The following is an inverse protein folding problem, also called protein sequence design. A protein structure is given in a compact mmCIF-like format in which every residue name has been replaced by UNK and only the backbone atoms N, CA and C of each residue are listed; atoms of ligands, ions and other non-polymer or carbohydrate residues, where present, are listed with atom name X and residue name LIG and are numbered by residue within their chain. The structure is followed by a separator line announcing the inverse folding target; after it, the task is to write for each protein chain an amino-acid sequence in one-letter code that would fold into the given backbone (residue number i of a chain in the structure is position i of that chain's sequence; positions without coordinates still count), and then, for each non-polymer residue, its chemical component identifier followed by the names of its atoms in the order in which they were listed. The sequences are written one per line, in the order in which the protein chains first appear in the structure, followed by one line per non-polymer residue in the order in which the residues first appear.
data_IF_401917931811
#
_entry.id   IF_401917931811
#
_cell.length_a   1.000
_cell.length_b   1.000
_cell.length_c   1.000
_cell.angle_alpha   90.00
_cell.angle_beta   90.00
_cell.angle_gamma   90.00
#
_symmetry.space_group_name_H-M   'P 1'
#
loop_
_entity.id
_entity.type
_entity.pdbx_description
1 polymer ?
#
# COMPACT_ATOMS: atom_id res chain seq x y z
N UNK A 1 -0.51 -1.95 28.03
CA UNK A 1 0.32 -3.13 27.80
C UNK A 1 -0.27 -4.35 26.75
N UNK A 2 -1.32 -4.38 26.95
CA UNK A 2 -1.57 -5.35 25.67
C UNK A 2 -1.40 -4.53 24.46
N UNK A 3 -1.97 -3.21 24.51
CA UNK A 3 -1.75 -3.03 23.86
C UNK A 3 -0.53 -2.17 22.35
N UNK A 4 0.59 -2.25 23.29
CA UNK A 4 1.81 -2.32 22.70
C UNK A 4 2.26 -3.40 22.11
N UNK A 5 1.77 -4.83 22.16
CA UNK A 5 1.94 -5.79 21.43
C UNK A 5 1.09 -5.30 20.26
N UNK A 6 0.26 -5.10 20.37
CA UNK A 6 -0.95 -5.21 19.21
C UNK A 6 -0.06 -3.79 18.35
N UNK A 7 0.09 -2.98 18.83
CA UNK A 7 1.17 -2.04 17.69
C UNK A 7 2.47 -2.71 17.20
N UNK A 8 3.55 -3.81 17.60
CA UNK A 8 4.15 -4.44 17.43
C UNK A 8 3.77 -5.01 16.28
N UNK A 9 2.74 -5.46 16.64
CA UNK A 9 2.18 -6.78 14.99
C UNK A 9 1.83 -6.31 14.45
N UNK A 10 0.96 -4.93 14.30
CA UNK A 10 0.42 -4.40 13.30
C UNK A 10 1.81 -3.77 12.18
N UNK A 11 2.69 -3.31 12.91
CA UNK A 11 4.09 -2.84 12.30
C UNK A 11 4.54 -3.61 11.57
N UNK A 12 5.04 -4.99 12.20
CA UNK A 12 5.27 -6.40 10.93
C UNK A 12 4.70 -6.08 9.93
N UNK A 13 3.05 -6.39 9.83
CA UNK A 13 2.25 -6.42 9.09
C UNK A 13 2.26 -5.27 8.16
N UNK A 14 2.42 -4.14 8.57
CA UNK A 14 2.34 -3.19 7.73
C UNK A 14 3.59 -3.07 6.30
N UNK A 15 4.99 -3.77 7.09
CA UNK A 15 5.84 -3.74 6.22
C UNK A 15 5.60 -4.58 5.13
N UNK A 16 5.23 -5.63 5.12
CA UNK A 16 4.93 -6.25 4.51
C UNK A 16 4.18 -6.17 3.37
N UNK A 17 2.79 -5.15 3.94
CA UNK A 17 1.78 -5.01 3.03
C UNK A 17 2.85 -4.04 1.93
N UNK A 18 3.22 -3.14 2.73
CA UNK A 18 3.70 -1.79 1.71
C UNK A 18 4.84 -2.00 1.10
N UNK A 19 5.71 -3.51 1.38
CA UNK A 19 6.71 -3.76 0.05
C UNK A 19 5.28 -4.73 -1.13
N UNK A 20 4.77 -5.05 -0.84
CA UNK A 20 3.60 -5.93 -1.88
C UNK A 20 2.97 -4.38 -2.51
N UNK A 21 2.64 -3.68 -1.45
CA UNK A 21 2.20 -2.75 -3.06
C UNK A 21 2.53 -1.90 -3.74
N UNK A 22 3.67 -1.56 -3.17
CA UNK A 22 4.84 -0.99 -3.86
C UNK A 22 4.72 -1.35 -5.42
N UNK A 23 5.18 -3.16 -5.22
CA UNK A 23 5.39 -3.65 -6.17
C UNK A 23 4.19 -3.83 -7.18
N UNK A 24 2.75 -3.90 -6.80
CA UNK A 24 2.00 -3.81 -7.41
C UNK A 24 1.73 -2.19 -8.18
N UNK A 25 1.94 -1.44 -7.56
CA UNK A 25 1.83 -0.02 -8.37
C UNK A 25 3.16 0.25 -9.16
N UNK A 26 3.61 0.09 -8.50
CA UNK A 26 5.38 -0.38 -9.76
C UNK A 26 4.56 -0.76 -10.81
N UNK A 27 4.16 -2.20 -10.77
CA UNK A 27 3.56 -3.14 -11.68
C UNK A 27 2.42 -2.13 -12.87
N UNK A 28 2.18 -1.27 -12.25
CA UNK A 28 0.47 -0.66 -12.45
C UNK A 28 1.20 0.92 -13.21
N UNK A 29 2.42 0.78 -13.16
CA UNK A 29 3.52 2.35 -13.80
C UNK A 29 3.56 3.76 -13.37
N UNK A 30 2.68 3.19 -11.45
CA UNK A 30 3.45 4.51 -10.86
C UNK A 30 4.66 4.58 -10.27
N UNK A 31 4.93 6.10 -10.02
CA UNK A 31 6.23 6.40 -9.70
C UNK A 31 6.15 7.62 -9.37
N UNK A 32 7.09 8.01 -8.47
CA UNK A 32 6.97 8.95 -7.93
C UNK A 32 6.59 9.53 -6.95
N UNK A 33 5.73 10.52 -6.81
CA UNK A 33 4.94 10.95 -5.82
C UNK A 33 3.27 9.82 -5.69
N UNK A 34 2.87 9.69 -6.97
CA UNK A 34 2.00 8.72 -7.27
C UNK A 34 1.93 7.68 -6.90
N UNK A 35 2.90 7.28 -6.95
CA UNK A 35 3.33 5.50 -6.02
C UNK A 35 3.38 5.69 -4.86
N UNK A 36 3.52 6.74 -4.25
CA UNK A 36 3.61 6.39 -2.71
C UNK A 36 2.24 6.61 -2.20
N UNK A 37 1.36 7.71 -3.52
CA UNK A 37 0.08 7.76 -3.16
C UNK A 37 -0.61 6.27 -2.78
N UNK A 38 -0.50 5.88 -4.19
CA UNK A 38 -1.22 4.39 -4.32
C UNK A 38 -0.93 3.30 -3.33
N UNK A 39 0.19 3.46 -2.87
CA UNK A 39 0.67 2.74 -2.18
C UNK A 39 -0.09 2.66 -0.49
N UNK A 40 0.22 4.23 0.18
CA UNK A 40 -0.25 4.57 1.34
C UNK A 40 -1.79 4.18 0.87
N UNK A 41 -2.46 4.42 0.02
CA UNK A 41 -4.27 4.70 -0.12
C UNK A 41 -4.46 2.45 -0.13
N UNK A 42 -3.63 1.80 -0.62
CA UNK A 42 -3.72 0.37 -0.84
C UNK A 42 -3.17 -0.25 0.62
N UNK A 43 -2.53 0.29 1.29
CA UNK A 43 -2.23 -0.31 2.59
C UNK A 43 -3.78 0.36 3.79
N UNK A 44 -3.61 1.58 3.21
CA UNK A 44 -5.18 2.20 4.75
C UNK A 44 -6.09 1.52 4.21
N UNK A 45 -6.73 0.85 2.94
CA UNK A 45 -7.75 0.04 2.65
C UNK A 45 -7.87 -1.28 3.00
N UNK A 46 -6.79 -1.86 2.81
CA UNK A 46 -6.26 -3.11 3.14
C UNK A 46 -6.70 -3.67 1.89
N UNK A 47 -6.43 -3.06 1.02
CA UNK A 47 -6.95 -3.57 -0.20
C UNK A 47 -5.76 -3.89 -1.31
N UNK A 48 -4.65 -4.04 -0.93
CA UNK A 48 -3.40 -4.44 -1.73
C UNK A 48 -3.30 -5.64 -3.21
N UNK A 49 -3.98 -4.62 -4.44
CA UNK A 49 -4.24 -5.06 -5.21
C UNK A 49 -4.00 -5.21 -6.55
N UNK A 50 -3.25 -5.67 -7.74
CA UNK A 50 -2.98 -4.56 -9.06
C UNK A 50 -4.39 -4.36 -10.06
N UNK A 51 -5.15 -4.78 -9.63
CA UNK A 51 -6.32 -4.14 -10.28
C UNK A 51 -6.76 -2.66 -9.28
N UNK A 52 -6.65 -2.73 -8.22
CA UNK A 52 -7.00 -1.46 -7.60
C UNK A 52 -5.88 -0.26 -7.92
N UNK A 53 -4.39 -1.23 -7.76
CA UNK A 53 -3.52 -0.08 -8.37
C UNK A 53 -3.70 0.40 -9.54
N UNK A 54 -4.16 -0.65 -10.21
CA UNK A 54 -4.32 0.72 -11.64
C UNK A 54 -5.82 1.24 -11.69
N UNK A 55 -6.45 1.23 -10.95
CA UNK A 55 -7.85 1.99 -10.91
C UNK A 55 -6.82 3.41 -10.35
N UNK A 56 -6.27 3.55 -9.06
CA UNK A 56 -6.04 4.69 -8.38
C UNK A 56 -5.24 5.33 -9.44
N UNK A 57 -4.34 4.77 -10.16
CA UNK A 57 -3.81 4.88 -11.75
C UNK A 57 -4.30 6.21 -12.26
N UNK A 58 -5.47 5.43 -12.80
CA UNK A 58 -6.35 6.22 -13.70
C UNK A 58 -6.71 7.52 -13.14
N UNK A 59 -7.45 7.38 -11.58
CA UNK A 59 -7.44 8.52 -10.68
C UNK A 59 -6.52 9.90 -10.68
N UNK A 60 -5.05 9.09 -10.20
CA UNK A 60 -3.95 10.21 -9.81
C UNK A 60 -3.51 10.74 -11.37
N UNK A 61 -3.38 9.99 -12.35
CA UNK A 61 -3.00 10.42 -13.42
C UNK A 61 -4.05 10.78 -14.67
#
# INVERSE_FOLDING_TARGET
MAAMRALATEGIQRGHMSLHARNLATVAGAKGEVLEKIVQQMVAEKNVRLEYAQELMKQYS
#
